data_IF_182873134430
#
_entry.id   IF_182873134430
#
_cell.length_a   1.000
_cell.length_b   1.000
_cell.length_c   1.000
_cell.angle_alpha   90.00
_cell.angle_beta   90.00
_cell.angle_gamma   90.00
#
_symmetry.space_group_name_H-M   'P 1'
#
loop_
_entity.id
_entity.type
_entity.pdbx_description
1 polymer ?
#
# COMPACT_ATOMS: atom_id res chain seq x y z
N UNK A 1 -8.26 -11.54 -3.56
CA UNK A 1 -7.65 -10.05 -3.04
C UNK A 1 -6.81 -10.46 -2.30
N UNK A 2 -5.80 -9.93 -2.47
CA UNK A 2 -4.68 -9.81 -1.69
C UNK A 2 -4.08 -8.23 -1.26
N UNK A 3 -4.59 -7.92 0.16
CA UNK A 3 -4.31 -6.37 0.52
C UNK A 3 -2.98 -6.36 1.02
N UNK A 4 -2.55 -5.19 -0.12
CA UNK A 4 -1.17 -4.97 0.61
C UNK A 4 -1.18 -3.63 0.94
N UNK A 5 -0.43 -3.88 2.33
CA UNK A 5 -0.77 -2.49 3.60
C UNK A 5 0.86 -1.73 4.05
N UNK A 6 0.40 -0.81 3.54
CA UNK A 6 1.19 0.37 3.46
C UNK A 6 1.21 1.15 4.67
N UNK A 7 2.26 1.48 5.60
CA UNK A 7 2.00 2.99 6.61
C UNK A 7 3.16 4.05 6.00
N UNK A 8 1.96 5.22 5.73
CA UNK A 8 3.48 6.13 5.43
C UNK A 8 3.17 7.11 6.39
N UNK A 9 4.50 7.19 6.83
CA UNK A 9 4.40 8.53 8.24
C UNK A 9 5.23 8.33 9.05
N UNK A 10 6.51 8.42 9.53
CA UNK A 10 7.51 8.64 10.41
C UNK A 10 6.87 8.74 11.84
N UNK A 11 6.76 7.28 12.77
CA UNK A 11 5.86 7.91 13.89
C UNK A 11 6.17 6.36 14.52
N UNK A 12 6.13 6.46 16.13
CA UNK A 12 5.84 5.07 16.96
C UNK A 12 4.36 4.56 16.77
N UNK A 13 4.53 3.69 15.85
CA UNK A 13 3.52 2.59 15.50
C UNK A 13 2.53 2.47 17.06
N UNK A 14 1.93 3.52 17.69
CA UNK A 14 1.19 3.20 18.72
C UNK A 14 0.62 1.56 18.82
N UNK A 15 0.73 1.00 20.01
CA UNK A 15 0.24 -0.53 20.24
C UNK A 15 -0.71 -0.80 19.56
N UNK A 16 -1.66 0.19 19.45
CA UNK A 16 -3.17 -0.56 18.99
C UNK A 16 -3.25 -0.86 17.43
N UNK A 17 -2.29 -0.56 16.68
CA UNK A 17 -2.19 -1.32 14.99
C UNK A 17 -1.37 -2.42 14.81
N UNK A 18 -1.26 -2.91 16.22
CA UNK A 18 -0.58 -4.10 16.04
C UNK A 18 -1.70 -5.84 16.47
N UNK A 19 -2.79 -4.85 15.85
CA UNK A 19 -4.38 -6.57 15.78
C UNK A 19 -4.80 -6.28 14.45
N UNK A 20 -4.37 -5.45 14.19
CA UNK A 20 -4.53 -5.60 12.33
C UNK A 20 -4.01 -6.48 11.39
N UNK A 21 -4.45 -7.73 10.76
CA UNK A 21 -3.85 -9.08 10.62
C UNK A 21 -2.47 -8.38 9.67
N UNK A 22 -1.47 -8.64 9.79
CA UNK A 22 0.08 -8.56 9.00
C UNK A 22 -0.39 -9.88 8.81
N UNK A 23 0.42 -9.87 7.67
CA UNK A 23 0.62 -11.36 6.79
C UNK A 23 1.61 -11.77 7.85
N UNK A 24 1.28 -12.50 8.56
CA UNK A 24 2.26 -13.11 9.97
C UNK A 24 3.61 -13.15 9.55
N UNK A 25 4.06 -13.78 8.41
CA UNK A 25 5.93 -13.87 8.51
C UNK A 25 6.54 -12.50 8.30
N UNK A 26 6.42 -11.61 8.25
CA UNK A 26 7.58 -10.74 7.84
C UNK A 26 8.26 -9.60 8.88
N UNK A 27 7.42 -10.00 10.08
CA UNK A 27 7.80 -9.94 11.77
C UNK A 27 8.38 -10.15 12.34
N UNK A 28 8.62 -11.56 11.83
CA UNK A 28 10.12 -12.32 12.21
C UNK A 28 11.32 -12.08 12.13
N UNK A 29 11.65 -11.24 10.62
CA UNK A 29 12.73 -11.62 10.10
C UNK A 29 13.96 -10.41 9.82
N UNK A 30 12.62 -9.45 10.39
CA UNK A 30 13.78 -8.06 10.25
C UNK A 30 13.40 -7.20 11.45
N UNK A 31 14.56 -6.57 12.51
CA UNK A 31 14.18 -6.26 13.52
C UNK A 31 13.72 -4.45 13.16
N UNK A 32 12.17 -4.17 13.63
CA UNK A 32 11.86 -2.87 13.83
C UNK A 32 12.92 -1.37 14.25
N UNK A 33 13.57 -1.27 13.67
CA UNK A 33 14.16 -0.04 14.00
C UNK A 33 15.64 0.41 13.38
N UNK A 34 15.45 -0.03 12.42
CA UNK A 34 16.81 0.40 11.12
C UNK A 34 16.56 0.92 9.94
N UNK A 35 15.18 1.47 9.94
CA UNK A 35 14.86 1.88 8.66
C UNK A 35 14.05 3.53 9.01
N UNK A 36 14.11 4.19 8.84
CA UNK A 36 13.72 5.88 9.01
C UNK A 36 12.00 5.37 8.61
N UNK A 37 11.65 4.43 7.30
CA UNK A 37 10.32 4.27 7.23
C UNK A 37 9.85 3.06 7.48
N UNK A 38 10.57 2.06 8.59
CA UNK A 38 10.14 0.96 8.57
C UNK A 38 9.45 -0.49 7.70
N UNK A 39 8.07 0.09 7.98
CA UNK A 39 6.92 -0.71 6.94
C UNK A 39 7.11 -0.71 5.51
N UNK A 40 7.81 0.51 5.03
CA UNK A 40 7.80 1.25 3.24
C UNK A 40 9.25 0.21 3.04
N UNK A 41 10.57 -0.05 3.94
CA UNK A 41 11.52 -0.67 3.54
C UNK A 41 10.83 -2.12 3.24
N UNK A 42 10.48 -2.62 4.44
CA UNK A 42 10.23 -4.21 4.81
C UNK A 42 9.33 -4.59 3.59
N UNK A 43 8.24 -3.64 3.09
CA UNK A 43 7.50 -4.21 1.66
C UNK A 43 8.41 -3.96 0.22
N UNK A 44 9.45 -2.82 0.45
CA UNK A 44 9.86 -3.08 -1.10
C UNK A 44 11.05 -4.52 -0.46
N UNK A 45 11.58 -4.71 0.27
CA UNK A 45 12.33 -6.47 0.66
C UNK A 45 11.45 -7.02 0.30
N UNK A 46 9.99 -7.48 0.51
CA UNK A 46 9.71 -8.42 0.51
C UNK A 46 9.62 -8.48 -1.40
N UNK A 47 8.87 -7.21 -2.32
CA UNK A 47 8.98 -7.50 -3.85
C UNK A 47 10.32 -7.86 -4.33
N UNK A 48 11.03 -7.38 -3.31
CA UNK A 48 12.59 -7.71 -4.49
C UNK A 48 12.92 -9.10 -4.27
N UNK A 49 12.71 -9.55 -2.97
CA UNK A 49 12.70 -11.25 -2.53
C UNK A 49 11.91 -12.19 -3.03
N UNK A 50 10.21 -12.04 -3.20
CA UNK A 50 9.59 -12.57 -3.96
C UNK A 50 9.15 -12.99 -5.54
N UNK A 51 9.29 -11.20 -5.61
CA UNK A 51 9.31 -11.22 -7.01
C UNK A 51 10.10 -11.81 -7.97
N UNK A 52 9.76 -13.25 -8.45
CA UNK A 52 11.13 -13.78 -9.01
C UNK A 52 10.66 -13.97 -10.87
N UNK A 53 11.66 -14.08 -11.64
CA UNK A 53 11.70 -14.29 -13.18
C UNK A 53 11.33 -15.95 -13.12
N UNK A 54 10.16 -16.05 -14.32
CA UNK A 54 9.79 -17.13 -14.10
C UNK A 54 8.73 -17.74 -13.42
N UNK A 55 8.33 -17.30 -12.54
CA UNK A 55 7.04 -17.02 -12.09
C UNK A 55 6.13 -16.00 -11.68
N UNK A 56 6.88 -14.85 -11.56
CA UNK A 56 5.98 -13.59 -11.67
C UNK A 56 5.82 -12.81 -12.50
N UNK A 57 6.90 -12.94 -13.57
CA UNK A 57 6.78 -12.23 -14.55
C UNK A 57 8.13 -12.85 -15.46
N UNK A 58 7.86 -12.67 -16.94
CA UNK A 58 8.75 -13.13 -17.78
C UNK A 58 9.18 -12.01 -18.91
N UNK A 59 10.30 -12.36 -19.32
CA UNK A 59 10.50 -11.55 -20.95
C UNK A 59 9.55 -11.53 -21.71
N UNK A 60 9.19 -10.10 -21.98
CA UNK A 60 8.26 -9.96 -23.49
C UNK A 60 8.76 -8.80 -24.45
N UNK A 61 8.08 -8.44 -25.63
CA UNK A 61 8.91 -7.54 -26.80
C UNK A 61 8.30 -5.99 -26.12
N UNK A 62 7.33 -5.80 -25.50
CA UNK A 62 7.55 -4.84 -25.05
C UNK A 62 7.60 -4.64 -23.35
N UNK A 63 8.40 -3.58 -22.76
CA UNK A 63 8.84 -3.04 -21.38
C UNK A 63 7.17 -3.39 -20.88
N UNK A 64 6.93 -4.47 -19.83
CA UNK A 64 5.92 -4.06 -18.55
C UNK A 64 4.85 -4.97 -18.77
N UNK A 65 5.02 -5.53 -20.35
CA UNK A 65 4.02 -6.86 -21.06
C UNK A 65 4.18 -7.99 -20.00
N UNK A 66 5.26 -8.03 -19.83
CA UNK A 66 5.55 -10.08 -19.51
C UNK A 66 5.20 -10.08 -17.81
N UNK A 67 4.11 -10.13 -17.39
CA UNK A 67 3.51 -9.92 -16.08
C UNK A 67 3.26 -11.41 -16.74
N UNK A 68 2.88 -12.24 -15.47
CA UNK A 68 2.07 -14.04 -15.47
C UNK A 68 1.11 -13.68 -14.18
N UNK A 69 0.21 -12.66 -13.99
CA UNK A 69 0.07 -12.34 -13.10
C UNK A 69 -1.55 -11.74 -13.33
N UNK A 70 -2.25 -11.95 -14.81
CA UNK A 70 -3.03 -10.99 -15.33
C UNK A 70 -4.94 -11.14 -15.10
N UNK A 71 -4.84 -12.68 -14.22
CA UNK A 71 -6.05 -12.26 -13.72
C UNK A 71 -6.03 -12.31 -11.87
N UNK A 72 -5.32 -11.59 -11.36
CA UNK A 72 -5.14 -11.15 -10.33
C UNK A 72 -5.77 -9.58 -10.44
N UNK A 73 -6.21 -9.34 -9.04
CA UNK A 73 -6.18 -7.92 -8.68
C UNK A 73 -5.68 -7.54 -7.41
N UNK A 74 -5.47 -6.53 -7.21
CA UNK A 74 -4.63 -6.02 -5.75
C UNK A 74 -5.41 -4.60 -5.75
N UNK A 75 -5.28 -4.31 -4.10
CA UNK A 75 -5.48 -2.87 -3.59
C UNK A 75 -4.63 -2.25 -2.53
N UNK A 76 -4.09 -0.90 -2.30
CA UNK A 76 -3.09 -0.85 -1.54
C UNK A 76 -4.10 0.08 -0.64
N UNK A 77 -4.26 -0.68 0.70
CA UNK A 77 -4.78 -0.11 2.00
C UNK A 77 -3.51 0.56 2.59
N UNK A 78 -3.53 2.32 2.57
CA UNK A 78 -2.59 3.14 3.19
C UNK A 78 -3.19 3.78 4.07
N UNK A 79 -1.75 4.12 5.42
CA UNK A 79 -2.52 5.01 6.34
C UNK A 79 -1.66 5.84 6.49
N UNK A 80 -1.83 7.28 6.95
CA UNK A 80 -1.31 8.88 6.56
C UNK A 80 -1.58 9.50 7.68
N UNK A 81 -0.58 10.23 8.36
CA UNK A 81 -0.54 10.78 9.09
C UNK A 81 -1.01 12.60 8.52
N UNK A 82 -0.94 12.14 6.88
CA UNK A 82 -0.96 13.94 6.32
C UNK A 82 -2.99 14.10 7.16
N UNK A 83 -3.43 14.83 6.98
CA UNK A 83 -4.73 14.91 6.67
C UNK A 83 -4.88 14.85 5.13
N UNK A 84 -6.43 14.73 4.91
CA UNK A 84 -6.73 14.39 3.19
C UNK A 84 -6.65 15.57 2.41
N UNK A 85 -7.18 16.59 3.05
CA UNK A 85 -6.79 18.08 2.45
C UNK A 85 -5.61 18.34 1.73
N UNK A 86 -4.18 17.65 1.87
CA UNK A 86 -2.99 17.65 1.47
C UNK A 86 -2.99 17.26 -0.12
N UNK A 87 -4.20 15.99 0.05
CA UNK A 87 -4.01 15.60 -1.67
C UNK A 87 -5.16 16.51 -2.38
N UNK A 88 -4.73 16.30 -3.49
CA UNK A 88 -5.97 17.53 -4.14
C UNK A 88 -5.53 18.80 -4.24
N UNK A 89 -4.92 19.65 -3.13
CA UNK A 89 -4.52 20.86 -3.30
C UNK A 89 -3.02 21.55 -3.82
N UNK A 90 -3.28 22.15 -4.65
CA UNK A 90 -2.14 22.49 -5.22
C UNK A 90 -1.18 23.66 -4.50
N UNK A 91 -1.76 23.84 -3.20
CA UNK A 91 -0.69 24.96 -2.57
C UNK A 91 -0.24 24.06 -1.64
N UNK A 92 -0.73 22.70 -1.63
CA UNK A 92 0.29 21.90 -0.25
C UNK A 92 1.02 21.19 -0.73
N UNK A 93 1.62 19.53 0.17
CA UNK A 93 2.80 19.05 -0.21
C UNK A 93 2.86 18.58 -1.51
N UNK A 94 1.63 18.17 -1.61
CA UNK A 94 1.63 16.73 -2.99
C UNK A 94 1.35 17.62 -4.19
N UNK A 95 1.68 18.96 -4.06
CA UNK A 95 1.14 19.90 -5.13
C UNK A 95 -0.24 19.75 -6.34
N UNK A 96 -1.19 19.00 -5.29
CA UNK A 96 -2.57 19.00 -6.25
C UNK A 96 -2.36 17.48 -6.56
N UNK A 97 -1.34 16.28 -6.50
CA UNK A 97 -1.78 15.41 -6.99
C UNK A 97 -2.61 14.36 -6.00
N UNK A 98 -3.42 13.25 -6.28
CA UNK A 98 -3.52 12.38 -5.76
C UNK A 98 -3.52 11.38 -5.26
N UNK A 99 -3.78 10.86 -4.02
CA UNK A 99 -3.78 9.94 -3.62
C UNK A 99 -2.84 8.52 -4.53
N UNK A 100 -3.83 7.80 -5.92
CA UNK A 100 -2.97 7.10 -6.93
C UNK A 100 -2.06 7.70 -7.29
N UNK A 101 -2.26 9.32 -7.44
CA UNK A 101 -0.36 9.87 -8.46
C UNK A 101 0.71 9.73 -7.18
N UNK A 102 0.46 9.95 -5.94
CA UNK A 102 1.24 9.96 -5.12
C UNK A 102 1.65 8.01 -4.50
N UNK A 103 0.73 7.21 -5.33
CA UNK A 103 1.28 5.75 -5.49
C UNK A 103 1.77 5.16 -6.79
N UNK A 104 1.78 6.10 -7.53
CA UNK A 104 1.84 4.91 -8.97
C UNK A 104 2.80 4.68 -9.33
N UNK A 105 4.14 4.71 -8.32
CA UNK A 105 5.22 3.97 -8.48
C UNK A 105 4.92 3.11 -7.93
N UNK A 106 4.00 2.30 -6.78
CA UNK A 106 3.63 1.60 -6.29
C UNK A 106 2.80 0.57 -7.29
N UNK A 107 1.45 0.93 -8.31
CA UNK A 107 0.99 0.54 -8.90
C UNK A 107 1.56 0.21 -9.85
N UNK A 108 2.59 0.87 -10.68
CA UNK A 108 3.44 0.25 -11.63
C UNK A 108 4.34 -0.81 -11.59
N UNK A 109 4.59 -0.97 -9.90
CA UNK A 109 5.50 -2.56 -9.75
C UNK A 109 4.08 -3.47 -9.90
N UNK A 110 2.90 -3.15 -9.32
CA UNK A 110 1.80 -4.31 -9.78
C UNK A 110 1.70 -4.60 -11.21
N UNK A 111 1.70 -3.82 -11.86
CA UNK A 111 0.83 -3.63 -13.42
C UNK A 111 2.42 -4.65 -14.01
N UNK A 112 3.62 -3.94 -13.96
CA UNK A 112 4.56 -4.79 -14.09
C UNK A 112 4.29 -6.24 -14.13
N UNK A 113 3.12 -7.29 -12.94
CA UNK A 113 3.11 -8.07 -12.94
C UNK A 113 2.02 -8.79 -14.04
N UNK A 114 1.73 -7.92 -14.29
CA UNK A 114 -0.05 -8.45 -15.06
C UNK A 114 -1.09 -7.94 -13.93
N UNK A 115 -0.74 -7.30 -13.37
CA UNK A 115 -1.94 -7.38 -12.43
C UNK A 115 -2.81 -6.24 -12.91
N UNK A 116 -4.37 -6.40 -12.27
CA UNK A 116 -5.36 -4.91 -12.43
C UNK A 116 -5.19 -4.15 -10.77
N UNK A 117 -5.31 -3.24 -10.92
CA UNK A 117 -5.49 -2.42 -9.57
C UNK A 117 -7.16 -2.18 -9.20
N UNK A 118 -7.56 -2.42 -8.07
CA UNK A 118 -8.81 -1.68 -7.59
C UNK A 118 -8.46 -0.63 -6.49
N UNK A 119 -9.83 0.40 -6.33
CA UNK A 119 -9.69 1.63 -5.96
C UNK A 119 -8.64 1.93 -4.79
N UNK A 120 -7.76 2.57 -4.41
CA UNK A 120 -7.18 2.13 -3.15
C UNK A 120 -7.75 3.20 -2.02
N UNK A 121 -7.41 2.72 -0.67
CA UNK A 121 -8.09 2.92 0.35
C UNK A 121 -6.98 3.79 1.50
N UNK A 122 -7.49 4.50 1.81
CA UNK A 122 -6.44 5.62 3.16
C UNK A 122 -7.28 6.17 4.18
N UNK A 123 -6.80 6.14 5.24
CA UNK A 123 -7.39 6.13 6.15
C UNK A 123 -5.96 7.81 6.45
N UNK A 124 -6.25 9.03 7.13
CA UNK A 124 -6.10 10.06 7.29
C UNK A 124 -5.76 10.91 8.67
N UNK A 125 -4.70 11.58 8.84
CA UNK A 125 -4.85 11.66 10.69
C UNK A 125 -4.32 11.39 11.26
N UNK A 126 -4.08 9.83 11.34
CA UNK A 126 -4.00 8.72 12.13
C UNK A 126 -3.23 8.84 13.21
N UNK A 127 -2.40 9.99 13.22
CA UNK A 127 -1.41 10.05 14.76
C UNK A 127 -2.03 11.22 15.44
N UNK A 128 -2.40 11.76 14.97
CA UNK A 128 -3.16 13.53 15.86
C UNK A 128 -4.80 12.76 15.78
N UNK A 129 -5.37 12.36 15.60
CA UNK A 129 -6.59 12.03 15.53
C UNK A 129 -7.24 11.07 14.98
N UNK A 130 -6.47 9.96 15.81
CA UNK A 130 -7.30 8.59 15.73
C UNK A 130 -8.37 8.28 16.10
N UNK A 131 -9.48 7.79 14.77
CA UNK A 131 -10.65 7.52 15.04
C UNK A 131 -10.71 5.69 14.08
N UNK A 132 -10.64 4.81 14.92
CA UNK A 132 -10.39 3.90 14.49
C UNK A 132 -11.59 3.00 14.33
N UNK A 133 -12.82 3.02 14.63
CA UNK A 133 -14.17 2.99 14.99
C UNK A 133 -14.50 3.76 13.15
N UNK A 134 -14.34 4.29 12.63
CA UNK A 134 -14.51 5.33 11.71
C UNK A 134 -13.62 4.27 10.88
N UNK A 135 -12.55 4.36 10.93
CA UNK A 135 -11.36 3.62 9.61
C UNK A 135 -12.14 2.34 9.29
N UNK A 136 -12.54 1.61 10.25
CA UNK A 136 -12.96 0.31 10.33
C UNK A 136 -14.44 -0.07 9.27
N UNK A 137 -15.67 1.24 10.07
CA UNK A 137 -16.60 1.81 9.18
C UNK A 137 -16.09 1.79 7.47
N UNK A 138 -14.86 2.76 7.19
CA UNK A 138 -14.62 3.03 5.79
C UNK A 138 -14.44 2.01 5.40
N UNK A 139 -13.70 1.39 5.80
CA UNK A 139 -12.88 0.08 5.17
C UNK A 139 -13.76 -1.08 4.90
N UNK A 140 -14.71 -1.25 5.44
CA UNK A 140 -15.58 -2.06 5.06
C UNK A 140 -16.40 -1.61 4.00
N UNK A 141 -17.27 -0.50 4.30
CA UNK A 141 -18.08 0.24 3.22
C UNK A 141 -17.11 0.42 1.72
N UNK A 142 -15.79 0.88 1.66
CA UNK A 142 -14.70 0.61 0.56
C UNK A 142 -14.87 -0.92 0.06
N UNK A 143 -14.64 -1.63 1.15
CA UNK A 143 -14.32 -3.47 0.58
C UNK A 143 -15.75 -3.64 -0.32
N UNK A 144 -16.84 -3.53 0.38
CA UNK A 144 -18.17 -3.84 -0.60
C UNK A 144 -17.84 -3.18 -1.53
N UNK A 145 -17.74 -1.95 -1.65
CA UNK A 145 -17.89 -1.33 -3.01
C UNK A 145 -16.85 -1.92 -4.19
N UNK A 146 -15.35 -2.44 -3.90
CA UNK A 146 -14.57 -2.45 -4.93
C UNK A 146 -14.44 -4.24 -4.97
N UNK A 147 -14.98 -5.19 -3.88
CA UNK A 147 -14.88 -6.75 -4.09
C UNK A 147 -16.49 -7.06 -4.20
N UNK A 148 -16.29 -7.70 -6.13
CA UNK A 148 -17.77 -8.26 -6.30
C UNK A 148 -17.36 -9.70 -6.11
#
# INVERSE_FOLDING_TARGET
VKVARTVWGGGKIGDNIKDLPIAPEMGRRYPRGKYPLGCVTLFKTYMDEVYEYGLFFKGADEYGTGGLLTEKEYMFSTTWNAPENSFGDKTKFFEGESLESTLSHLHRVQKFLGMSPLKSFACYDVVKNPDIEQYLLNLKDHLDGVIK
#
